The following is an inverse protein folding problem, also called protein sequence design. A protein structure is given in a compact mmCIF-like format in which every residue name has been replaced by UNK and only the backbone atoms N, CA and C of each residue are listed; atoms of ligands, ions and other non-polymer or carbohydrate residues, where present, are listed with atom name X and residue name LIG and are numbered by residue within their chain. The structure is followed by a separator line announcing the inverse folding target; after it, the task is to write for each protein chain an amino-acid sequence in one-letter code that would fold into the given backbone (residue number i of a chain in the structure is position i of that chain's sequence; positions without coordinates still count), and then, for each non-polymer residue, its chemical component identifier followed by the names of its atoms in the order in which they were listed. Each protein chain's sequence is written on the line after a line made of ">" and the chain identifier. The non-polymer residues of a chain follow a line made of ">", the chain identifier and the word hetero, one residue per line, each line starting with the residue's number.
data_IF_758731633845
#
_entry.id   IF_758731633845
#
_cell.length_a   1.000
_cell.length_b   1.000
_cell.length_c   1.000
_cell.angle_alpha   90.00
_cell.angle_beta   90.00
_cell.angle_gamma   90.00
#
_symmetry.space_group_name_H-M   'P 1'
#
loop_
_entity.id
_entity.type
_entity.pdbx_description
1 polymer ?
#
# COMPACT_ATOMS: atom_id res chain seq x y z
N UNK A 1 39.78 -8.23 -35.47
CA UNK A 1 39.63 -8.20 -34.44
C UNK A 1 38.48 -7.12 -34.40
N UNK A 2 38.45 -5.91 -35.46
CA UNK A 2 37.36 -4.83 -34.70
C UNK A 2 35.74 -5.75 -34.78
N UNK A 3 35.64 -6.49 -36.33
CA UNK A 3 34.39 -6.93 -36.26
C UNK A 3 34.03 -7.66 -34.96
N UNK A 4 35.14 -8.41 -34.32
CA UNK A 4 34.36 -9.64 -33.29
C UNK A 4 34.32 -8.62 -31.74
N UNK A 5 34.92 -6.96 -31.80
CA UNK A 5 34.43 -5.93 -30.60
C UNK A 5 33.27 -5.60 -31.39
N UNK A 6 32.49 -5.44 -32.40
CA UNK A 6 31.42 -4.92 -32.92
C UNK A 6 29.89 -6.07 -32.51
N UNK A 7 30.18 -6.83 -32.94
CA UNK A 7 29.60 -8.16 -32.11
C UNK A 7 29.42 -7.97 -30.67
N UNK A 8 30.62 -8.03 -30.37
CA UNK A 8 30.15 -8.33 -29.09
C UNK A 8 29.75 -6.95 -28.12
N UNK A 9 30.45 -5.93 -28.54
CA UNK A 9 29.58 -4.59 -28.01
C UNK A 9 27.87 -4.45 -28.36
N UNK A 10 27.51 -5.48 -29.12
CA UNK A 10 26.10 -4.90 -29.71
C UNK A 10 25.38 -6.03 -29.61
N UNK A 11 26.18 -7.32 -28.45
CA UNK A 11 25.50 -8.29 -27.62
C UNK A 11 25.54 -7.95 -26.30
N UNK A 12 26.39 -7.09 -25.53
CA UNK A 12 26.17 -6.39 -24.38
C UNK A 12 25.42 -5.04 -24.49
N UNK A 13 25.39 -4.72 -25.44
CA UNK A 13 24.23 -3.52 -25.51
C UNK A 13 22.61 -3.75 -25.35
N UNK A 14 22.44 -4.83 -26.22
CA UNK A 14 21.23 -5.91 -25.84
C UNK A 14 20.65 -6.29 -25.04
N UNK A 15 21.90 -6.81 -23.69
CA UNK A 15 21.72 -7.07 -22.35
C UNK A 15 21.25 -5.58 -21.77
N UNK A 16 21.96 -4.29 -21.71
CA UNK A 16 21.83 -3.56 -21.17
C UNK A 16 20.71 -2.86 -21.29
N UNK A 17 19.88 -2.82 -22.03
CA UNK A 17 18.81 -2.17 -23.06
C UNK A 17 17.74 -3.43 -22.37
N UNK A 18 17.95 -5.02 -22.69
CA UNK A 18 16.69 -5.96 -22.22
C UNK A 18 16.58 -5.43 -20.76
N UNK A 19 17.44 -5.72 -19.83
CA UNK A 19 17.35 -5.63 -18.28
C UNK A 19 17.12 -4.07 -17.60
N UNK A 20 17.50 -2.98 -18.34
CA UNK A 20 17.62 -1.61 -18.05
C UNK A 20 15.50 -1.35 -18.15
N UNK A 21 15.47 -1.95 -19.17
CA UNK A 21 14.20 -1.65 -19.39
C UNK A 21 12.95 -2.52 -18.69
N UNK A 22 13.52 -3.69 -18.28
CA UNK A 22 12.42 -5.12 -17.26
C UNK A 22 12.51 -4.42 -16.31
N UNK A 23 13.78 -3.73 -15.50
CA UNK A 23 13.60 -3.18 -14.32
C UNK A 23 12.68 -1.84 -14.19
N UNK A 24 13.12 -1.24 -15.26
CA UNK A 24 12.54 0.41 -15.10
C UNK A 24 11.46 0.28 -15.45
N UNK A 25 10.90 -1.36 -15.63
CA UNK A 25 9.39 -1.82 -15.44
C UNK A 25 8.60 -1.91 -14.43
N UNK A 26 9.43 -3.03 -14.02
CA UNK A 26 9.41 -3.21 -12.47
C UNK A 26 9.02 -2.45 -11.40
N UNK A 27 10.23 -1.60 -11.15
CA UNK A 27 10.10 -0.09 -10.52
C UNK A 27 9.02 0.46 -10.48
N UNK A 28 8.26 0.75 -12.09
CA UNK A 28 7.24 1.89 -12.05
C UNK A 28 6.13 0.91 -12.06
N UNK A 29 6.17 -0.37 -11.87
CA UNK A 29 4.52 -1.00 -11.42
C UNK A 29 4.57 -1.62 -10.21
N UNK A 30 5.71 -1.45 -9.71
CA UNK A 30 5.65 -1.99 -8.37
C UNK A 30 5.43 -0.17 -7.45
N UNK A 31 5.66 0.71 -8.08
CA UNK A 31 6.17 2.25 -7.00
C UNK A 31 3.76 2.69 -7.51
N UNK A 32 3.76 2.33 -8.59
CA UNK A 32 2.05 2.20 -8.59
C UNK A 32 1.33 1.70 -7.96
N UNK A 33 1.52 -0.04 -7.86
CA UNK A 33 0.68 -0.39 -6.76
C UNK A 33 1.14 0.10 -5.08
N UNK A 34 2.40 0.44 -5.07
CA UNK A 34 2.19 1.44 -3.36
C UNK A 34 1.44 2.13 -3.55
N UNK A 35 1.03 3.14 -4.54
CA UNK A 35 0.59 4.08 -4.09
C UNK A 35 -1.08 4.42 -4.56
N UNK A 36 -1.79 3.15 -5.15
CA UNK A 36 -3.04 2.74 -5.06
C UNK A 36 -2.84 2.44 -3.48
N UNK A 37 -2.20 1.07 -2.89
CA UNK A 37 -2.22 0.44 -2.08
C UNK A 37 -2.47 1.82 -0.70
N UNK A 38 -1.51 2.74 -0.82
CA UNK A 38 -1.72 4.29 0.28
C UNK A 38 -2.83 4.68 0.18
N UNK A 39 -3.34 4.79 -1.29
CA UNK A 39 -4.39 5.68 -1.40
C UNK A 39 -5.73 5.19 -0.76
N UNK A 40 -6.00 3.81 -1.19
CA UNK A 40 -6.84 2.79 -0.83
C UNK A 40 -6.40 2.76 1.03
N UNK A 41 -5.72 2.73 1.56
CA UNK A 41 -5.22 2.81 3.05
C UNK A 41 -6.05 4.28 3.58
N UNK A 42 -5.54 5.39 2.73
CA UNK A 42 -5.90 6.85 3.14
C UNK A 42 -7.69 6.76 3.28
N UNK A 43 -8.25 6.03 2.26
CA UNK A 43 -9.68 6.23 2.48
C UNK A 43 -10.67 5.09 3.10
N UNK A 44 -9.83 4.19 3.87
CA UNK A 44 -10.74 2.97 4.50
C UNK A 44 -10.58 3.64 5.71
N UNK A 45 -9.04 4.62 6.18
CA UNK A 45 -9.10 5.07 7.39
C UNK A 45 -10.09 6.41 7.22
N UNK A 46 -10.70 7.14 6.45
CA UNK A 46 -11.65 7.89 6.51
C UNK A 46 -12.84 7.50 6.79
N UNK A 47 -13.10 6.04 6.41
CA UNK A 47 -14.29 5.48 6.52
C UNK A 47 -14.10 5.21 8.07
N UNK A 48 -13.48 4.74 8.62
CA UNK A 48 -13.58 4.20 10.14
C UNK A 48 -13.05 5.45 10.63
N UNK A 49 -12.65 6.58 10.67
CA UNK A 49 -13.09 7.84 11.17
C UNK A 49 -14.57 7.99 10.95
N UNK A 50 -14.85 8.48 10.38
CA UNK A 50 -16.53 8.25 9.58
C UNK A 50 -17.45 7.68 11.06
N UNK A 51 -16.86 5.89 10.99
CA UNK A 51 -17.97 5.16 11.65
C UNK A 51 -17.55 5.05 13.36
N UNK A 52 -16.48 6.07 13.47
CA UNK A 52 -15.98 6.19 15.12
C UNK A 52 -16.58 7.52 15.44
N UNK A 53 -17.28 8.72 14.31
CA UNK A 53 -18.11 9.45 14.84
C UNK A 53 -19.57 9.22 15.17
N UNK A 54 -19.80 8.18 14.09
CA UNK A 54 -21.34 7.49 14.14
C UNK A 54 -21.86 6.73 15.29
N UNK A 55 -20.72 6.17 15.89
CA UNK A 55 -20.91 5.33 17.04
C UNK A 55 -21.59 5.81 18.51
N UNK A 56 -22.28 5.57 19.24
CA UNK A 56 -22.89 5.26 20.37
C UNK A 56 -22.14 6.10 21.69
N UNK A 57 -22.25 6.57 22.28
CA UNK A 57 -22.03 6.98 23.49
C UNK A 57 -20.90 5.71 24.36
N UNK A 58 -22.05 4.44 24.48
CA UNK A 58 -21.70 3.35 24.75
C UNK A 58 -20.46 2.75 24.54
N UNK A 59 -20.50 2.69 23.06
CA UNK A 59 -18.97 1.72 22.75
C UNK A 59 -18.03 2.59 21.92
N UNK A 60 -18.06 3.93 22.75
CA UNK A 60 -17.30 5.03 22.42
C UNK A 60 -15.41 4.77 22.53
N UNK A 61 -15.28 4.74 23.39
CA UNK A 61 -14.41 3.93 24.05
C UNK A 61 -13.59 3.14 23.12
N UNK A 62 -14.33 1.75 22.97
CA UNK A 62 -13.86 0.87 21.62
C UNK A 62 -13.51 1.08 20.29
N UNK A 63 -15.02 2.02 19.74
CA UNK A 63 -14.21 2.98 18.63
C UNK A 63 -13.27 3.77 18.63
N UNK A 64 -13.08 4.89 19.75
CA UNK A 64 -11.80 5.47 19.68
C UNK A 64 -10.48 4.68 20.05
N UNK A 65 -10.40 3.42 20.15
CA UNK A 65 -8.97 2.75 20.67
C UNK A 65 -9.06 1.97 19.10
N UNK A 66 -10.08 1.64 18.23
CA UNK A 66 -9.96 1.07 16.83
C UNK A 66 -9.50 2.09 16.32
N UNK A 67 -10.03 3.33 16.19
CA UNK A 67 -9.58 4.17 15.21
C UNK A 67 -8.00 4.65 15.69
N UNK A 68 -7.58 5.00 16.97
CA UNK A 68 -6.58 5.42 17.22
C UNK A 68 -4.99 4.19 16.91
N UNK A 69 -5.90 2.78 16.84
CA UNK A 69 -4.68 1.80 16.08
C UNK A 69 -4.84 1.70 14.66
N UNK A 70 -5.89 2.04 13.85
CA UNK A 70 -6.13 2.44 12.69
C UNK A 70 -4.48 3.58 12.04
N UNK A 71 -4.99 4.92 13.10
CA UNK A 71 -4.17 5.57 12.88
C UNK A 71 -2.33 5.10 12.85
N UNK A 72 -2.14 4.45 13.71
CA UNK A 72 -0.55 4.14 14.32
C UNK A 72 -0.76 2.91 12.78
N UNK A 73 -1.54 2.27 12.43
CA UNK A 73 -1.28 0.98 10.85
C UNK A 73 -1.23 2.04 10.24
N UNK A 74 -1.53 3.40 10.15
CA UNK A 74 -0.80 4.37 8.55
C UNK A 74 0.10 4.72 8.93
N UNK A 75 0.36 5.23 10.27
CA UNK A 75 1.65 5.96 10.30
C UNK A 75 3.02 5.24 10.64
N UNK A 76 2.94 4.02 10.53
CA UNK A 76 3.88 2.50 10.57
C UNK A 76 4.96 2.40 9.49
N UNK A 77 5.76 1.89 9.48
CA UNK A 77 6.93 1.69 8.35
C UNK A 77 6.34 0.45 7.82
N UNK A 78 4.97 0.28 7.53
CA UNK A 78 4.42 -1.39 7.34
C UNK A 78 4.67 -1.07 5.38
N UNK A 79 4.78 -2.00 5.15
CA UNK A 79 4.34 -1.96 3.62
C UNK A 79 2.71 -1.98 3.13
N UNK A 80 2.75 -0.91 2.65
CA UNK A 80 1.82 -0.27 2.15
C UNK A 80 0.40 -1.29 1.96
N UNK A 81 0.45 -2.42 1.03
CA UNK A 81 -0.42 -3.80 0.97
C UNK A 81 -0.89 -4.33 2.96
N UNK A 82 0.31 -4.48 3.43
CA UNK A 82 -0.03 -5.16 4.88
C UNK A 82 -0.88 -3.99 5.68
N UNK A 83 -0.60 -2.68 5.15
CA UNK A 83 -1.32 -1.37 5.98
C UNK A 83 -2.80 -1.93 5.47
N UNK A 84 -3.27 -2.02 4.47
CA UNK A 84 -4.27 -1.75 3.71
C UNK A 84 -5.33 -3.35 4.20
N UNK A 85 -4.87 -4.67 4.20
CA UNK A 85 -5.00 -5.75 4.68
C UNK A 85 -5.64 -5.31 6.60
N UNK A 86 -4.54 -4.60 6.91
CA UNK A 86 -4.89 -4.59 8.21
C UNK A 86 -5.67 -3.33 8.65
N UNK A 87 -5.84 -2.23 7.89
CA UNK A 87 -7.25 -1.55 7.68
C UNK A 87 -8.38 -2.22 7.82
N UNK A 88 -8.41 -3.21 6.96
CA UNK A 88 -10.00 -3.38 6.66
C UNK A 88 -10.50 -4.55 7.66
N UNK A 89 -9.43 -5.06 8.37
CA UNK A 89 -9.27 -5.91 9.95
C UNK A 89 -10.37 -4.87 10.66
N UNK A 90 -9.61 -3.38 10.93
CA UNK A 90 -10.06 -2.38 11.75
C UNK A 90 -11.04 -1.87 11.08
N UNK A 91 -11.65 -1.94 9.84
CA UNK A 91 -13.19 -1.11 9.28
C UNK A 91 -13.75 -2.58 9.98
N UNK A 92 -13.85 -3.91 9.58
CA UNK A 92 -15.08 -4.76 10.05
C UNK A 92 -15.25 -4.52 11.82
N UNK A 93 -14.14 -4.34 12.38
CA UNK A 93 -14.15 -4.49 13.72
C UNK A 93 -15.18 -3.28 14.56
N UNK A 94 -14.65 -1.95 13.67
CA UNK A 94 -15.21 -0.97 14.20
C UNK A 94 -17.14 -1.01 14.12
N UNK A 95 -17.21 -1.25 12.68
CA UNK A 95 -18.76 -2.10 12.05
C UNK A 95 -19.66 -3.03 12.85
N UNK A 96 -18.98 -3.64 13.61
CA UNK A 96 -19.67 -4.68 14.70
C UNK A 96 -20.29 -3.69 15.99
N UNK A 97 -19.31 -2.69 16.00
CA UNK A 97 -19.80 -1.48 17.12
C UNK A 97 -20.29 -0.98 17.12
N UNK A 98 -20.88 -0.51 15.05
CA UNK A 98 -21.73 0.37 14.76
C UNK A 98 -23.37 -0.49 14.65
N UNK A 99 -23.16 -1.46 14.55
CA UNK A 99 -24.59 -2.13 13.93
C UNK A 99 -25.15 -3.19 15.30
N UNK A 100 -24.87 -2.63 15.99
CA UNK A 100 -25.29 -2.79 18.05
C UNK A 100 -25.98 -1.88 18.48
#
# INVERSE_FOLDING_TARGET
>A
MVFVYIIVSSILLYYAIKYGIRDGLIDRDANKEKLIYLQKSTNLFEEIGDINRAISKENKAEAKRIYDESLNVLLSEMESKEKYDTLIQYKQKIEHFNNK
#
